data_IF_332597023316
#
_entry.id   IF_332597023316
#
_cell.length_a   1.000
_cell.length_b   1.000
_cell.length_c   1.000
_cell.angle_alpha   90.00
_cell.angle_beta   90.00
_cell.angle_gamma   90.00
#
_symmetry.space_group_name_H-M   'P 1'
#
loop_
_entity.id
_entity.type
_entity.pdbx_description
1 polymer ?
#
# COMPACT_ATOMS: atom_id res chain seq x y z
N UNK A 1 -11.30 -32.83 40.17
CA UNK A 1 -10.70 -31.29 40.56
C UNK A 1 -11.51 -30.00 40.38
N UNK A 2 -12.62 -30.39 41.20
CA UNK A 2 -13.07 -29.30 42.21
C UNK A 2 -11.89 -28.43 42.56
N UNK A 3 -12.52 -26.70 42.64
CA UNK A 3 -11.55 -26.17 43.17
C UNK A 3 -12.84 -24.40 42.91
N UNK A 4 -13.56 -24.22 44.16
CA UNK A 4 -15.12 -23.62 44.42
C UNK A 4 -14.07 -22.21 45.04
N UNK A 5 -14.01 -20.96 44.54
CA UNK A 5 -13.73 -19.91 45.47
C UNK A 5 -14.89 -19.06 46.59
N UNK A 6 -14.73 -19.48 46.88
CA UNK A 6 -15.82 -18.27 47.94
C UNK A 6 -15.03 -17.29 48.74
N UNK A 7 -15.20 -16.04 48.22
CA UNK A 7 -14.51 -14.73 48.43
C UNK A 7 -16.05 -14.12 49.76
N UNK A 8 -15.29 -14.41 51.20
CA UNK A 8 -16.33 -13.66 52.57
C UNK A 8 -15.76 -12.60 52.21
N UNK A 9 -16.74 -11.28 52.71
CA UNK A 9 -15.84 -10.14 52.88
C UNK A 9 -16.84 -9.59 54.68
N UNK A 10 -15.91 -8.77 55.47
CA UNK A 10 -16.46 -8.86 56.73
C UNK A 10 -17.43 -8.31 57.14
N UNK A 11 -17.76 -8.69 57.75
CA UNK A 11 -19.48 -7.80 58.98
C UNK A 11 -18.62 -6.63 59.83
N UNK A 12 -18.05 -5.93 59.68
CA UNK A 12 -17.51 -4.35 60.24
C UNK A 12 -17.53 -3.20 59.60
N UNK A 13 -18.43 -2.69 59.14
CA UNK A 13 -19.50 -1.23 58.15
C UNK A 13 -20.44 -0.76 59.24
N UNK A 14 -21.06 -1.83 59.78
CA UNK A 14 -22.48 -1.47 60.42
C UNK A 14 -22.51 -0.61 61.67
N UNK A 15 -21.65 -0.40 62.54
CA UNK A 15 -21.63 -0.09 63.73
C UNK A 15 -20.73 1.97 63.86
N UNK A 16 -20.53 2.22 62.11
CA UNK A 16 -20.09 3.35 62.57
C UNK A 16 -20.75 3.99 61.49
N UNK A 17 -21.94 3.95 60.71
CA UNK A 17 -23.49 4.13 60.38
C UNK A 17 -24.44 4.63 61.41
N UNK A 18 -24.25 4.04 62.09
CA UNK A 18 -25.75 4.00 63.38
C UNK A 18 -24.90 5.32 64.52
N UNK A 19 -23.74 5.25 64.55
CA UNK A 19 -23.42 6.47 65.58
C UNK A 19 -23.40 7.93 65.14
N UNK A 20 -23.33 8.00 63.68
CA UNK A 20 -23.96 9.40 62.85
C UNK A 20 -25.40 9.54 62.53
N UNK A 21 -26.33 8.58 62.59
CA UNK A 21 -27.72 8.50 62.30
C UNK A 21 -28.03 9.28 63.91
N UNK A 22 -27.67 8.98 64.49
CA UNK A 22 -27.80 8.87 66.01
C UNK A 22 -28.17 10.46 66.73
N UNK A 23 -26.72 11.37 66.46
CA UNK A 23 -26.01 12.26 66.53
C UNK A 23 -26.63 14.08 65.63
N UNK A 24 -27.58 13.40 64.76
CA UNK A 24 -28.48 14.13 63.92
C UNK A 24 -29.91 14.37 64.49
N UNK A 25 -29.91 13.11 65.60
CA UNK A 25 -31.35 13.68 66.32
C UNK A 25 -31.74 13.86 66.99
N UNK A 26 -30.46 14.65 68.17
CA UNK A 26 -30.54 15.65 68.78
C UNK A 26 -30.03 16.84 69.21
N UNK A 27 -30.62 17.62 68.39
CA UNK A 27 -30.77 18.96 68.76
C UNK A 27 -31.23 19.83 67.71
N UNK A 28 -32.62 20.12 67.70
CA UNK A 28 -32.99 21.36 66.65
C UNK A 28 -34.31 21.66 67.43
N UNK A 29 -34.24 22.81 68.16
CA UNK A 29 -35.36 23.43 68.79
C UNK A 29 -36.26 24.04 67.69
N UNK A 30 -37.82 23.67 68.06
CA UNK A 30 -38.64 24.12 67.18
C UNK A 30 -39.18 25.19 67.25
N UNK A 31 -38.57 25.72 66.22
CA UNK A 31 -38.50 27.73 66.47
C UNK A 31 -40.27 27.65 65.56
N UNK A 32 -41.18 28.75 66.25
CA UNK A 32 -42.10 28.56 65.51
C UNK A 32 -42.53 29.12 64.34
N UNK A 33 -43.21 28.62 63.28
CA UNK A 33 -42.80 28.98 61.65
C UNK A 33 -43.96 29.89 61.74
N UNK A 34 -43.24 31.24 61.32
CA UNK A 34 -43.56 32.37 61.31
C UNK A 34 -45.06 31.94 60.00
N UNK A 35 -46.30 32.69 60.00
CA UNK A 35 -47.31 31.89 59.16
C UNK A 35 -48.00 33.06 58.47
N UNK A 36 -46.57 33.89 58.28
CA UNK A 36 -46.63 34.95 57.24
C UNK A 36 -45.89 34.89 56.27
N UNK A 37 -46.65 34.21 55.50
CA UNK A 37 -46.03 34.53 54.11
C UNK A 37 -46.07 35.16 53.73
N UNK A 38 -45.41 36.28 53.37
CA UNK A 38 -45.13 37.51 52.69
C UNK A 38 -45.80 37.30 51.16
N UNK A 39 -47.00 38.11 51.25
CA UNK A 39 -47.65 38.04 50.26
C UNK A 39 -46.55 38.80 48.85
N UNK A 40 -45.91 39.03 48.96
CA UNK A 40 -44.64 39.64 47.96
C UNK A 40 -43.59 38.67 47.68
N UNK A 41 -43.47 37.76 48.55
CA UNK A 41 -42.63 36.41 48.45
C UNK A 41 -43.59 35.42 47.44
N UNK A 42 -44.65 35.01 47.45
CA UNK A 42 -45.97 34.33 46.40
C UNK A 42 -45.93 34.86 44.70
N UNK A 43 -46.20 36.81 45.17
CA UNK A 43 -45.72 37.47 43.99
C UNK A 43 -44.62 37.44 42.90
N UNK A 44 -43.35 37.50 43.84
CA UNK A 44 -42.17 37.30 43.65
C UNK A 44 -41.64 35.76 42.53
N UNK A 45 -42.48 34.56 43.50
CA UNK A 45 -42.20 33.26 42.99
C UNK A 45 -43.06 33.17 41.42
N UNK A 46 -44.52 33.69 41.51
CA UNK A 46 -45.32 33.80 40.64
C UNK A 46 -45.02 34.51 39.31
N UNK A 47 -43.82 35.50 39.51
CA UNK A 47 -43.53 36.53 38.49
C UNK A 47 -42.23 35.77 37.56
N UNK A 48 -41.22 34.86 38.77
CA UNK A 48 -40.65 33.97 38.59
C UNK A 48 -40.86 32.53 37.78
N UNK A 49 -42.39 32.46 38.53
CA UNK A 49 -42.45 30.95 37.04
C UNK A 49 -42.88 31.77 36.03
N UNK A 50 -43.68 32.42 36.14
CA UNK A 50 -43.94 33.21 34.22
C UNK A 50 -43.02 33.43 33.75
N UNK A 51 -41.95 34.10 34.19
CA UNK A 51 -40.57 34.53 33.50
C UNK A 51 -40.18 32.92 33.19
N UNK A 52 -40.12 31.68 33.76
CA UNK A 52 -39.16 30.50 33.61
C UNK A 52 -40.17 30.06 32.50
N UNK A 53 -41.08 29.81 32.91
CA UNK A 53 -42.33 29.60 31.32
C UNK A 53 -42.52 30.64 30.31
N UNK A 54 -42.45 31.80 30.02
CA UNK A 54 -41.88 32.66 28.87
C UNK A 54 -40.97 32.14 28.36
N UNK A 55 -39.53 32.00 29.02
CA UNK A 55 -38.15 31.63 28.65
C UNK A 55 -38.41 30.14 27.90
N UNK A 56 -39.05 29.52 28.66
CA UNK A 56 -39.17 28.10 28.26
C UNK A 56 -39.78 27.86 26.65
N UNK A 57 -41.14 28.75 26.65
CA UNK A 57 -42.34 28.50 25.18
C UNK A 57 -40.97 29.25 24.14
N UNK A 58 -40.24 30.37 24.23
CA UNK A 58 -39.39 30.83 23.83
C UNK A 58 -38.34 30.29 23.67
N UNK A 59 -37.72 29.30 24.03
CA UNK A 59 -36.40 28.48 23.46
C UNK A 59 -37.07 27.27 23.41
N UNK A 60 -37.91 26.25 23.70
CA UNK A 60 -38.71 24.72 23.59
C UNK A 60 -39.07 24.48 21.77
N UNK A 61 -39.53 25.39 20.72
CA UNK A 61 -39.40 25.40 19.45
C UNK A 61 -38.32 25.05 18.85
N UNK A 62 -37.35 26.77 19.67
CA UNK A 62 -35.67 26.10 19.02
C UNK A 62 -34.86 25.26 18.82
N UNK A 63 -34.86 24.12 20.00
CA UNK A 63 -34.59 22.99 20.52
C UNK A 63 -34.65 22.04 19.74
N UNK A 64 -36.40 22.07 20.11
CA UNK A 64 -37.25 21.07 18.71
C UNK A 64 -36.43 20.87 17.19
N UNK A 65 -36.37 22.05 16.83
CA UNK A 65 -35.61 21.98 15.44
C UNK A 65 -34.59 21.80 15.53
N UNK A 66 -33.65 22.03 16.47
CA UNK A 66 -32.35 21.42 16.56
C UNK A 66 -32.15 19.72 16.86
N UNK A 67 -33.04 19.61 17.29
CA UNK A 67 -33.04 17.62 17.34
C UNK A 67 -33.22 17.55 16.36
N UNK A 68 -34.24 18.13 15.53
CA UNK A 68 -35.42 17.19 14.19
C UNK A 68 -33.99 17.17 13.30
N UNK A 69 -33.38 18.69 13.06
CA UNK A 69 -32.62 18.51 12.48
C UNK A 69 -31.01 17.41 12.64
N UNK A 70 -30.83 17.38 13.83
CA UNK A 70 -29.87 16.35 14.55
C UNK A 70 -30.22 14.79 14.06
N UNK A 71 -31.56 14.91 14.24
CA UNK A 71 -31.74 13.12 13.90
C UNK A 71 -32.30 13.30 12.87
N UNK A 72 -32.15 13.98 11.73
CA UNK A 72 -32.22 14.04 9.85
C UNK A 72 -30.83 14.02 9.72
N UNK A 73 -29.75 14.73 9.88
CA UNK A 73 -28.82 14.64 9.38
C UNK A 73 -27.83 13.09 10.16
N UNK A 74 -28.04 12.52 11.23
CA UNK A 74 -27.89 11.28 11.71
C UNK A 74 -28.74 9.87 10.75
N UNK A 75 -29.39 10.26 10.55
CA UNK A 75 -30.21 9.40 9.37
C UNK A 75 -29.65 9.45 7.70
N UNK A 76 -29.54 10.68 7.67
CA UNK A 76 -28.72 11.16 6.54
C UNK A 76 -27.31 10.21 6.38
N UNK A 77 -26.33 10.12 7.48
CA UNK A 77 -25.11 9.66 7.95
C UNK A 77 -25.69 7.86 7.46
N UNK A 78 -26.43 7.87 8.32
CA UNK A 78 -26.84 6.04 7.88
C UNK A 78 -27.00 5.62 6.83
N UNK A 79 -27.81 6.40 5.95
CA UNK A 79 -27.72 6.02 4.70
C UNK A 79 -26.27 6.47 3.48
N UNK A 80 -25.80 6.95 4.01
CA UNK A 80 -24.52 7.16 3.33
C UNK A 80 -23.96 5.97 4.11
N UNK A 81 -23.67 5.45 4.94
CA UNK A 81 -22.74 4.46 5.13
C UNK A 81 -23.33 3.39 4.51
N UNK A 82 -24.89 2.71 4.76
CA UNK A 82 -25.50 1.94 4.19
C UNK A 82 -25.01 1.81 2.53
N UNK A 83 -24.99 3.02 1.83
CA UNK A 83 -24.54 3.54 0.78
C UNK A 83 -23.15 2.73 0.36
N UNK A 84 -22.13 3.29 1.34
CA UNK A 84 -20.38 2.65 1.58
C UNK A 84 -20.54 1.38 1.30
N UNK A 85 -21.27 0.47 2.07
CA UNK A 85 -21.06 -0.22 2.35
C UNK A 85 -21.94 -1.14 1.06
N UNK A 86 -22.58 -1.23 0.67
CA UNK A 86 -23.26 -1.79 -0.56
C UNK A 86 -22.02 -1.66 -1.86
N UNK A 87 -21.74 -0.43 -1.85
CA UNK A 87 -20.13 -0.23 -2.71
C UNK A 87 -19.20 -1.28 -2.69
N UNK A 88 -19.04 -1.29 -1.20
CA UNK A 88 -17.86 -2.04 -1.32
C UNK A 88 -18.35 -3.62 -1.51
N UNK A 89 -19.20 -3.97 -0.95
CA UNK A 89 -20.00 -5.21 -1.58
C UNK A 89 -19.64 -5.80 -2.89
N UNK A 90 -20.42 -4.40 -3.40
CA UNK A 90 -20.39 -4.39 -5.09
C UNK A 90 -18.80 -4.84 -5.70
N UNK A 91 -17.84 -3.73 -5.13
CA UNK A 91 -16.18 -3.72 -5.27
C UNK A 91 -15.68 -5.04 -5.13
N UNK A 92 -15.99 -5.69 -4.02
CA UNK A 92 -15.62 -7.20 -3.98
C UNK A 92 -16.21 -7.84 -4.19
N UNK A 93 -17.45 -8.04 -5.17
CA UNK A 93 -17.91 -9.02 -6.25
C UNK A 93 -17.09 -8.48 -7.56
N UNK A 94 -17.09 -7.51 -7.81
CA UNK A 94 -16.22 -7.44 -8.73
C UNK A 94 -14.95 -7.83 -9.25
N UNK A 95 -14.29 -7.53 -8.08
CA UNK A 95 -12.63 -8.24 -8.09
C UNK A 95 -12.82 -9.56 -7.57
N UNK A 96 -13.61 -10.49 -7.29
CA UNK A 96 -13.97 -11.55 -7.09
C UNK A 96 -13.90 -12.12 -8.58
N UNK A 97 -15.17 -11.44 -9.14
CA UNK A 97 -14.90 -11.51 -10.50
C UNK A 97 -14.00 -11.38 -11.68
N UNK A 98 -13.02 -10.54 -11.58
CA UNK A 98 -11.86 -10.32 -12.08
C UNK A 98 -11.21 -11.37 -11.80
N UNK A 99 -10.59 -11.77 -9.96
CA UNK A 99 -9.59 -12.73 -10.20
C UNK A 99 -10.24 -13.87 -11.11
N UNK A 100 -11.21 -14.15 -10.99
CA UNK A 100 -11.70 -15.63 -12.22
C UNK A 100 -11.41 -15.35 -13.32
N UNK A 101 -11.67 -14.42 -13.83
CA UNK A 101 -11.60 -13.99 -15.10
C UNK A 101 -10.17 -14.12 -15.59
N UNK A 102 -9.22 -13.55 -14.72
CA UNK A 102 -7.57 -14.08 -14.79
C UNK A 102 -7.19 -14.96 -14.74
N UNK A 103 -7.56 -16.14 -13.56
CA UNK A 103 -7.37 -17.14 -13.31
C UNK A 103 -7.52 -18.41 -15.02
N UNK A 104 -9.11 -17.47 -15.50
CA UNK A 104 -9.58 -18.11 -16.67
C UNK A 104 -8.86 -17.95 -17.73
N UNK A 105 -7.82 -16.71 -17.96
CA UNK A 105 -7.65 -16.27 -19.23
C UNK A 105 -6.00 -16.96 -18.96
N UNK A 106 -5.27 -16.88 -17.52
CA UNK A 106 -4.40 -17.17 -17.58
C UNK A 106 -4.29 -19.36 -17.62
N UNK A 107 -5.50 -19.86 -17.72
CA UNK A 107 -5.63 -21.05 -18.11
C UNK A 107 -5.79 -21.23 -19.59
N UNK A 108 -6.20 -20.64 -20.05
CA UNK A 108 -6.24 -20.01 -21.73
C UNK A 108 -5.11 -19.67 -22.19
N UNK A 109 -4.53 -19.10 -21.89
CA UNK A 109 -2.93 -18.98 -22.33
C UNK A 109 -1.49 -20.00 -21.85
N UNK A 110 -2.07 -20.46 -20.97
CA UNK A 110 -1.44 -21.82 -20.34
C UNK A 110 -1.56 -22.99 -21.55
N UNK A 111 -2.79 -22.90 -21.86
CA UNK A 111 -2.99 -23.51 -23.44
C UNK A 111 -2.81 -23.84 -24.43
N UNK A 112 -2.42 -22.49 -25.06
CA UNK A 112 -1.66 -21.92 -26.02
C UNK A 112 -0.21 -21.90 -26.17
N UNK A 113 0.59 -21.98 -25.01
CA UNK A 113 1.89 -22.16 -24.70
C UNK A 113 2.25 -23.88 -24.56
N UNK A 114 2.78 -23.98 -25.66
CA UNK A 114 3.13 -25.93 -25.46
C UNK A 114 4.06 -26.13 -24.41
N UNK A 115 3.10 -26.65 -23.49
CA UNK A 115 3.88 -27.20 -22.48
C UNK A 115 4.29 -28.29 -22.57
N UNK A 116 5.77 -28.12 -23.39
CA UNK A 116 6.74 -29.19 -23.37
C UNK A 116 7.16 -29.53 -21.60
N UNK A 117 7.51 -30.50 -21.89
CA UNK A 117 7.84 -30.98 -20.62
C UNK A 117 9.60 -29.95 -19.76
N UNK A 118 9.30 -29.46 -19.37
CA UNK A 118 10.77 -28.46 -19.15
C UNK A 118 10.30 -27.87 -17.58
N UNK A 119 10.90 -27.98 -16.64
CA UNK A 119 11.22 -27.19 -15.76
C UNK A 119 11.48 -25.46 -15.95
N UNK A 120 10.85 -25.01 -14.58
CA UNK A 120 10.55 -23.66 -14.61
C UNK A 120 12.36 -22.88 -15.13
N UNK A 121 13.07 -23.47 -15.51
CA UNK A 121 14.64 -22.57 -15.59
C UNK A 121 14.62 -21.78 -17.21
N UNK A 122 16.12 -21.00 -17.12
CA UNK A 122 16.04 -20.59 -18.80
C UNK A 122 16.43 -21.57 -19.55
N UNK A 123 15.89 -21.22 -20.75
CA UNK A 123 15.88 -21.95 -22.15
C UNK A 123 16.89 -20.77 -23.20
N UNK A 124 17.35 -21.28 -23.91
CA UNK A 124 17.77 -20.68 -25.03
C UNK A 124 17.83 -20.91 -26.27
N UNK A 125 16.90 -20.16 -26.63
CA UNK A 125 16.26 -20.08 -28.33
C UNK A 125 17.50 -20.01 -29.06
N UNK A 126 18.61 -19.01 -29.25
CA UNK A 126 19.60 -18.55 -30.09
C UNK A 126 21.08 -19.31 -29.51
N UNK A 127 21.46 -20.51 -29.90
CA UNK A 127 22.28 -20.88 -29.12
C UNK A 127 23.75 -20.35 -30.03
N UNK A 128 23.29 -20.28 -31.45
CA UNK A 128 24.80 -19.41 -32.03
C UNK A 128 24.67 -17.62 -31.65
N UNK A 129 23.90 -16.67 -31.41
CA UNK A 129 24.67 -16.03 -30.46
C UNK A 129 24.73 -16.32 -29.10
N UNK A 130 24.29 -16.58 -28.48
CA UNK A 130 24.95 -17.11 -27.33
C UNK A 130 25.99 -17.79 -27.50
N UNK A 131 26.84 -17.96 -28.18
CA UNK A 131 28.03 -18.74 -28.47
C UNK A 131 29.20 -17.68 -28.60
N UNK A 132 28.88 -16.50 -29.52
CA UNK A 132 29.22 -15.82 -29.90
C UNK A 132 29.35 -14.92 -28.70
N UNK A 133 28.52 -14.55 -27.76
CA UNK A 133 28.79 -13.73 -26.77
C UNK A 133 29.62 -13.88 -25.70
N UNK A 134 29.84 -15.53 -25.83
CA UNK A 134 30.30 -16.34 -25.06
C UNK A 134 31.69 -16.23 -25.25
N UNK A 135 31.94 -16.39 -26.64
CA UNK A 135 33.36 -16.16 -27.03
C UNK A 135 33.91 -14.61 -26.55
N UNK A 136 33.05 -13.26 -26.70
CA UNK A 136 33.38 -12.07 -26.85
C UNK A 136 33.05 -11.69 -25.58
N UNK A 137 32.57 -10.12 -25.18
CA UNK A 137 32.19 -9.58 -24.64
C UNK A 137 30.79 -9.83 -24.12
N UNK A 138 29.93 -10.63 -22.93
CA UNK A 138 28.63 -11.30 -22.95
C UNK A 138 28.09 -9.37 -21.59
N UNK A 139 27.11 -9.04 -22.87
CA UNK A 139 26.06 -8.10 -22.33
C UNK A 139 24.79 -8.83 -22.72
N UNK A 140 24.19 -8.67 -21.84
CA UNK A 140 22.58 -8.70 -21.40
C UNK A 140 21.84 -7.78 -21.53
N UNK A 141 20.88 -7.96 -22.25
CA UNK A 141 19.61 -7.18 -22.26
C UNK A 141 18.48 -7.58 -21.65
N UNK A 142 17.57 -6.94 -20.50
CA UNK A 142 16.58 -7.46 -20.60
C UNK A 142 15.49 -6.43 -21.09
N UNK A 143 14.54 -7.33 -21.92
CA UNK A 143 13.40 -6.87 -22.64
C UNK A 143 11.57 -7.01 -21.87
N UNK A 144 10.94 -6.24 -22.32
CA UNK A 144 9.42 -6.38 -22.25
C UNK A 144 9.07 -6.34 -23.92
N UNK A 145 10.21 -6.26 -24.92
CA UNK A 145 9.11 -6.18 -26.06
C UNK A 145 9.85 -5.29 -26.72
N UNK A 146 10.95 -4.66 -26.37
CA UNK A 146 12.18 -3.71 -27.12
C UNK A 146 13.51 -4.23 -28.22
N UNK A 147 13.65 -3.21 -28.79
CA UNK A 147 14.23 -3.57 -29.93
C UNK A 147 15.18 -4.22 -29.85
N UNK A 148 16.15 -4.93 -30.07
CA UNK A 148 17.39 -5.51 -29.46
C UNK A 148 18.60 -5.02 -29.64
N UNK A 149 19.60 -4.48 -28.98
CA UNK A 149 20.40 -3.46 -29.44
C UNK A 149 21.82 -4.70 -29.89
N UNK A 150 22.24 -4.20 -31.14
CA UNK A 150 23.56 -5.00 -31.12
C UNK A 150 24.29 -5.69 -30.68
N UNK A 151 24.59 -6.86 -30.69
CA UNK A 151 25.92 -7.73 -29.97
C UNK A 151 25.48 -7.67 -28.67
N UNK A 152 24.28 -7.86 -28.01
CA UNK A 152 23.64 -8.29 -26.83
C UNK A 152 23.22 -9.27 -27.07
N UNK A 153 22.60 -10.12 -25.79
CA UNK A 153 22.02 -11.36 -25.50
C UNK A 153 20.78 -10.59 -25.28
N UNK A 154 19.20 -11.02 -25.55
CA UNK A 154 18.38 -10.82 -25.58
C UNK A 154 17.56 -11.51 -24.46
N UNK A 155 16.99 -11.24 -23.78
CA UNK A 155 16.47 -11.90 -22.25
C UNK A 155 15.16 -11.42 -21.86
N UNK A 156 14.20 -12.41 -22.03
CA UNK A 156 13.02 -12.02 -21.89
C UNK A 156 12.15 -13.49 -20.84
N UNK A 157 10.54 -13.09 -20.57
CA UNK A 157 9.99 -13.53 -20.02
C UNK A 157 9.60 -15.08 -21.04
N UNK A 158 9.12 -14.28 -21.78
CA UNK A 158 8.45 -15.19 -23.10
C UNK A 158 9.08 -15.34 -24.12
N UNK A 159 8.88 -16.23 -25.15
CA UNK A 159 9.40 -16.58 -26.12
C UNK A 159 8.82 -15.67 -27.19
N UNK A 160 9.66 -14.56 -27.79
CA UNK A 160 9.52 -13.96 -28.61
C UNK A 160 10.55 -13.59 -30.03
N UNK A 161 9.98 -12.52 -31.16
CA UNK A 161 11.09 -12.73 -32.24
C UNK A 161 11.98 -11.86 -31.73
N UNK A 162 13.52 -12.27 -31.64
CA UNK A 162 14.46 -11.52 -31.63
C UNK A 162 15.24 -11.73 -29.69
N UNK A 163 14.08 -12.28 -29.40
CA UNK A 163 14.56 -12.98 -27.97
C UNK A 163 15.71 -14.39 -27.68
N UNK A 164 17.14 -14.08 -27.14
CA UNK A 164 17.96 -15.30 -27.68
C UNK A 164 17.54 -16.37 -26.17
N UNK A 165 16.79 -15.89 -24.91
CA UNK A 165 17.30 -16.69 -23.84
C UNK A 165 15.41 -16.07 -23.19
N UNK A 166 15.02 -17.43 -22.85
CA UNK A 166 13.93 -17.41 -22.38
C UNK A 166 13.76 -17.61 -20.66
N UNK A 167 13.88 -16.59 -19.83
CA UNK A 167 13.99 -16.11 -18.31
C UNK A 167 12.84 -16.20 -17.47
N UNK A 168 12.15 -16.62 -17.11
CA UNK A 168 10.79 -16.61 -16.22
C UNK A 168 11.09 -15.83 -15.08
N UNK A 169 12.20 -15.91 -14.21
CA UNK A 169 12.05 -15.93 -12.80
C UNK A 169 13.72 -14.68 -12.89
N UNK A 170 14.32 -14.50 -14.28
CA UNK A 170 15.44 -13.88 -14.50
C UNK A 170 16.85 -14.67 -13.95
N UNK A 171 16.08 -16.16 -13.51
CA UNK A 171 17.40 -16.89 -12.81
C UNK A 171 18.14 -17.52 -14.21
N UNK A 172 19.35 -17.11 -14.71
CA UNK A 172 20.15 -17.22 -16.13
C UNK A 172 21.35 -18.41 -15.34
N UNK A 173 21.44 -19.25 -16.13
CA UNK A 173 22.73 -20.40 -15.76
C UNK A 173 23.99 -19.60 -17.00
N UNK A 174 24.30 -18.53 -16.84
CA UNK A 174 25.49 -17.73 -17.28
C UNK A 174 26.42 -18.53 -15.90
N UNK A 175 28.02 -18.42 -16.12
CA UNK A 175 28.71 -18.55 -15.49
C UNK A 175 29.09 -17.58 -14.98
N UNK A 176 29.20 -17.24 -13.11
CA UNK A 176 29.26 -16.41 -12.69
C UNK A 176 30.58 -15.48 -12.94
N UNK A 177 30.45 -14.25 -12.84
CA UNK A 177 31.52 -13.61 -13.04
C UNK A 177 31.75 -13.49 -14.71
N UNK A 178 31.08 -13.59 -15.19
CA UNK A 178 31.22 -13.39 -17.26
C UNK A 178 30.78 -12.69 -17.97
N UNK A 179 29.45 -11.69 -16.76
CA UNK A 179 29.07 -10.64 -18.02
C UNK A 179 29.36 -9.20 -17.86
N UNK A 180 29.93 -8.53 -18.49
CA UNK A 180 30.09 -7.24 -18.33
C UNK A 180 29.33 -6.63 -18.51
N UNK A 181 28.12 -6.58 -18.81
CA UNK A 181 26.90 -5.58 -18.65
C UNK A 181 25.68 -6.21 -18.57
N UNK A 182 25.09 -5.58 -17.68
CA UNK A 182 23.68 -5.81 -17.97
C UNK A 182 22.54 -4.46 -17.50
N UNK A 183 22.00 -4.82 -18.86
CA UNK A 183 20.92 -3.63 -19.18
C UNK A 183 19.35 -4.25 -18.59
N UNK A 184 18.85 -3.77 -17.85
CA UNK A 184 17.53 -3.92 -17.71
C UNK A 184 16.29 -2.59 -18.18
N UNK A 185 15.65 -2.54 -18.85
CA UNK A 185 14.68 -1.84 -19.63
C UNK A 185 13.34 -1.83 -18.33
N UNK A 186 12.93 -0.46 -19.11
CA UNK A 186 11.72 -0.11 -18.02
C UNK A 186 10.95 -1.04 -17.82
N UNK A 187 10.39 -1.60 -18.96
CA UNK A 187 9.63 -2.66 -19.01
C UNK A 187 9.11 -4.32 -18.32
N UNK A 188 10.76 -4.23 -18.04
CA UNK A 188 11.49 -5.64 -17.32
C UNK A 188 10.56 -6.04 -16.01
N UNK A 189 10.05 -7.17 -15.30
CA UNK A 189 9.37 -6.69 -14.17
C UNK A 189 10.64 -7.02 -13.27
N UNK A 190 10.73 -6.41 -12.46
CA UNK A 190 11.03 -6.45 -10.74
C UNK A 190 10.60 -7.68 -9.96
N UNK A 191 10.91 -8.39 -9.30
CA UNK A 191 10.16 -9.17 -8.57
C UNK A 191 8.67 -8.58 -7.83
N UNK A 192 7.85 -9.46 -7.59
CA UNK A 192 6.72 -8.73 -6.74
C UNK A 192 7.14 -7.74 -5.74
N UNK A 193 8.15 -8.18 -4.71
CA UNK A 193 8.34 -7.00 -3.42
C UNK A 193 9.57 -6.60 -3.64
N UNK A 194 10.03 -6.36 -2.41
CA UNK A 194 11.37 -5.66 -2.07
C UNK A 194 12.21 -7.17 -1.79
N UNK A 195 12.01 -8.10 -1.21
CA UNK A 195 12.49 -8.94 -1.15
C UNK A 195 13.41 -9.89 -2.24
N UNK A 196 12.11 -9.96 -3.08
CA UNK A 196 12.12 -10.41 -4.91
C UNK A 196 13.16 -9.92 -4.89
N UNK A 197 13.23 -8.42 -5.24
CA UNK A 197 13.78 -7.88 -5.81
C UNK A 197 15.26 -7.34 -5.74
N UNK A 198 15.47 -7.86 -4.24
CA UNK A 198 17.09 -7.80 -3.66
C UNK A 198 17.92 -9.28 -3.87
N UNK A 199 16.80 -10.56 -4.18
CA UNK A 199 17.53 -12.09 -4.22
C UNK A 199 18.47 -11.58 -5.87
N UNK A 200 17.03 -11.02 -6.78
CA UNK A 200 17.46 -10.77 -7.98
C UNK A 200 18.96 -9.86 -8.37
N UNK A 201 18.84 -8.95 -7.17
CA UNK A 201 19.77 -7.71 -7.60
C UNK A 201 21.22 -8.72 -7.34
N UNK A 202 21.35 -9.35 -6.35
CA UNK A 202 22.50 -10.52 -5.71
C UNK A 202 22.76 -11.06 -6.74
N UNK A 203 21.64 -12.26 -7.44
CA UNK A 203 21.99 -12.64 -8.62
C UNK A 203 23.19 -12.04 -9.56
N UNK A 204 22.05 -11.22 -10.05
CA UNK A 204 23.17 -10.16 -11.08
C UNK A 204 24.20 -10.15 -10.50
N UNK A 205 24.67 -9.37 -9.18
CA UNK A 205 25.57 -9.44 -9.14
C UNK A 205 26.67 -10.58 -8.93
N UNK A 206 26.40 -11.35 -9.22
CA UNK A 206 27.60 -13.03 -8.89
C UNK A 206 27.77 -13.20 -10.66
N UNK A 207 26.80 -12.69 -11.99
CA UNK A 207 26.84 -12.83 -12.74
C UNK A 207 28.09 -11.44 -13.43
N UNK A 208 27.91 -10.50 -12.96
CA UNK A 208 28.98 -9.48 -13.49
C UNK A 208 30.40 -10.19 -13.16
N UNK A 209 31.06 -9.77 -14.32
CA UNK A 209 32.84 -9.35 -13.96
C UNK A 209 33.44 -8.81 -12.85
N UNK A 210 34.78 -8.63 -12.59
CA UNK A 210 35.04 -7.85 -12.14
C UNK A 210 35.13 -6.20 -12.70
N UNK A 211 34.29 -4.97 -12.25
CA UNK A 211 34.59 -4.06 -13.04
C UNK A 211 33.09 -4.09 -13.85
N UNK A 212 32.12 -5.13 -14.44
CA UNK A 212 31.45 -5.00 -14.44
C UNK A 212 30.12 -3.92 -13.96
N UNK A 213 29.12 -3.86 -15.08
CA UNK A 213 27.67 -3.01 -14.91
C UNK A 213 26.51 -3.29 -14.95
N UNK A 214 25.53 -2.59 -13.80
CA UNK A 214 24.36 -2.94 -13.76
C UNK A 214 23.52 -1.38 -14.25
N UNK A 215 22.75 -1.91 -15.13
CA UNK A 215 21.75 -0.42 -15.64
C UNK A 215 20.71 -0.53 -15.59
N UNK A 216 19.61 -0.24 -14.51
CA UNK A 216 18.38 -0.46 -14.53
C UNK A 216 17.68 1.18 -14.76
N UNK A 217 17.01 0.99 -16.01
CA UNK A 217 15.80 1.73 -16.01
C UNK A 217 14.69 1.70 -15.74
N UNK A 218 13.52 2.57 -15.38
CA UNK A 218 12.22 2.73 -14.71
C UNK A 218 11.50 3.78 -14.90
N UNK A 219 10.06 3.48 -14.97
CA UNK A 219 9.50 4.72 -15.19
C UNK A 219 9.05 5.66 -13.75
N UNK A 220 9.09 6.41 -13.90
CA UNK A 220 8.71 7.44 -12.78
C UNK A 220 6.96 7.60 -12.72
N UNK A 221 6.03 7.13 -12.32
CA UNK A 221 4.68 7.56 -12.25
C UNK A 221 4.66 9.09 -12.24
N UNK A 222 5.39 10.20 -11.26
CA UNK A 222 5.32 11.00 -11.01
C UNK A 222 6.03 12.26 -11.84
N UNK A 223 6.99 11.58 -12.84
CA UNK A 223 7.42 12.20 -13.71
C UNK A 223 6.39 11.83 -15.01
N UNK A 224 5.32 10.62 -15.15
CA UNK A 224 4.87 10.56 -16.00
C UNK A 224 3.65 11.26 -16.01
N UNK A 225 3.09 11.62 -14.53
CA UNK A 225 1.73 12.71 -14.54
C UNK A 225 2.16 14.28 -14.65
N UNK A 226 3.45 14.21 -14.67
CA UNK A 226 4.00 15.61 -14.79
C UNK A 226 3.82 16.21 -15.95
N UNK A 227 4.07 15.11 -17.13
CA UNK A 227 4.59 15.26 -18.65
C UNK A 227 2.79 14.70 -19.10
N UNK A 228 2.26 14.20 -18.68
CA UNK A 228 0.63 14.45 -18.87
C UNK A 228 0.17 16.06 -18.50
N UNK A 229 0.15 16.59 -17.40
CA UNK A 229 -0.32 17.73 -17.23
C UNK A 229 0.14 18.50 -17.69
N UNK A 230 1.74 18.87 -18.02
CA UNK A 230 2.30 19.79 -19.12
C UNK A 230 2.08 19.45 -20.41
N UNK A 231 1.31 18.55 -21.13
CA UNK A 231 0.95 17.86 -22.29
C UNK A 231 2.39 17.54 -23.39
N UNK A 232 3.37 17.12 -22.56
CA UNK A 232 4.33 16.66 -23.35
C UNK A 232 4.30 14.92 -23.45
N UNK A 233 3.71 14.33 -23.13
CA UNK A 233 3.14 13.22 -22.80
C UNK A 233 1.62 12.91 -23.14
N UNK A 234 1.39 12.29 -24.63
CA UNK A 234 0.11 11.86 -24.92
C UNK A 234 -0.65 11.42 -23.66
N UNK A 235 -1.64 10.88 -23.80
CA UNK A 235 -2.79 9.73 -22.85
C UNK A 235 -2.46 8.46 -23.76
N UNK A 236 -2.87 8.39 -24.54
CA UNK A 236 -2.44 7.55 -25.70
C UNK A 236 -0.82 6.96 -25.39
N UNK A 237 0.63 7.68 -25.10
CA UNK A 237 1.70 7.11 -25.34
C UNK A 237 1.91 6.49 -23.87
N UNK A 238 0.99 7.30 -22.38
CA UNK A 238 1.23 6.74 -21.43
C UNK A 238 0.76 5.72 -21.17
N UNK A 239 -0.80 5.11 -21.56
CA UNK A 239 -1.51 4.00 -21.27
C UNK A 239 -0.36 2.69 -22.49
N UNK A 240 0.03 3.13 -23.64
CA UNK A 240 0.85 2.07 -24.23
C UNK A 240 2.35 1.74 -23.45
N UNK A 241 2.83 2.77 -22.74
CA UNK A 241 3.71 3.00 -22.35
C UNK A 241 3.55 1.49 -20.75
N UNK A 242 2.22 2.08 -20.13
CA UNK A 242 1.73 1.45 -19.03
C UNK A 242 1.40 0.15 -19.25
N UNK A 243 1.05 0.04 -20.64
CA UNK A 243 0.46 -1.21 -21.09
C UNK A 243 1.51 -2.46 -20.97
N UNK A 244 2.54 -1.40 -21.84
CA UNK A 244 4.09 -1.98 -22.26
C UNK A 244 4.70 -2.78 -21.14
N UNK A 245 4.83 -2.24 -20.04
CA UNK A 245 5.01 -1.95 -18.88
C UNK A 245 4.48 -2.32 -18.02
N UNK A 246 3.34 -3.37 -17.33
CA UNK A 246 2.22 -3.23 -16.54
C UNK A 246 3.01 -2.74 -15.05
N UNK A 247 2.73 -1.70 -14.75
CA UNK A 247 3.14 -1.35 -13.49
C UNK A 247 2.99 -2.60 -12.70
N UNK A 248 3.25 -3.50 -12.31
CA UNK A 248 3.55 -4.52 -11.30
C UNK A 248 2.92 -3.73 -10.34
N UNK A 249 1.87 -4.31 -10.09
CA UNK A 249 0.69 -3.71 -8.47
C UNK A 249 1.63 -3.97 -7.25
N UNK A 250 3.08 -3.72 -7.34
CA UNK A 250 3.60 -3.41 -6.04
C UNK A 250 2.70 -2.04 -5.78
N UNK A 251 1.72 -2.00 -4.55
CA UNK A 251 1.55 -0.55 -4.34
C UNK A 251 2.41 -0.10 -4.15
N UNK A 252 3.62 -0.08 -3.42
CA UNK A 252 4.96 0.76 -3.44
C UNK A 252 5.79 0.57 -4.71
N UNK A 253 5.46 0.89 -5.42
CA UNK A 253 6.42 1.31 -6.69
C UNK A 253 8.12 1.36 -6.50
N UNK A 254 9.18 0.36 -6.68
CA UNK A 254 10.01 0.30 -6.39
C UNK A 254 11.03 1.58 -6.35
N UNK A 255 11.03 2.83 -5.58
CA UNK A 255 11.60 3.89 -5.85
C UNK A 255 13.04 3.92 -6.08
N UNK A 256 13.54 5.17 -6.89
CA UNK A 256 15.02 5.02 -7.36
C UNK A 256 16.07 4.90 -6.03
N UNK A 257 15.28 5.14 -4.82
CA UNK A 257 16.21 4.90 -3.74
C UNK A 257 16.24 3.63 -3.01
N UNK A 258 14.98 2.93 -3.48
CA UNK A 258 14.48 1.66 -2.82
C UNK A 258 15.65 0.75 -3.75
N UNK A 259 15.80 0.90 -5.23
CA UNK A 259 16.87 0.31 -5.92
C UNK A 259 18.05 0.64 -5.83
N UNK A 260 18.47 2.09 -5.55
CA UNK A 260 19.71 1.77 -4.77
C UNK A 260 20.38 1.07 -3.59
N UNK A 261 19.15 0.94 -2.40
CA UNK A 261 19.38 0.57 -1.46
C UNK A 261 19.57 -0.97 -2.04
N UNK A 262 18.94 -1.74 -2.48
CA UNK A 262 19.07 -3.06 -2.83
C UNK A 262 20.23 -3.41 -4.18
N UNK A 263 20.48 -2.66 -4.55
CA UNK A 263 22.01 -2.61 -5.90
C UNK A 263 23.37 -2.62 -4.98
N UNK A 264 23.08 -1.22 -3.78
CA UNK A 264 24.32 -1.46 -2.62
C UNK A 264 23.99 -2.60 -1.88
N UNK A 265 23.13 -2.96 -1.17
CA UNK A 265 22.91 -4.36 -0.69
C UNK A 265 23.39 -5.57 -1.35
N UNK A 266 23.10 -6.05 -2.55
CA UNK A 266 24.26 -6.85 -3.54
C UNK A 266 25.50 -6.93 -3.49
N UNK A 267 26.55 -5.34 -3.22
CA UNK A 267 27.37 -5.53 -3.14
C UNK A 267 27.92 -4.71 -4.29
N UNK A 268 27.04 -3.68 -5.40
CA UNK A 268 27.43 -2.47 -6.42
C UNK A 268 27.82 -1.63 -5.28
N UNK A 269 28.87 -0.75 -6.38
CA UNK A 269 29.37 0.53 -5.78
C UNK A 269 29.05 0.98 -6.99
N UNK A 270 29.84 2.30 -6.39
CA UNK A 270 29.30 4.06 -6.81
C UNK A 270 27.80 3.59 -8.11
N UNK A 271 26.88 3.37 -6.82
CA UNK A 271 25.19 3.75 -7.57
C UNK A 271 24.81 4.62 -7.87
N UNK A 272 24.47 5.26 -9.05
CA UNK A 272 24.46 6.90 -9.31
C UNK A 272 23.28 6.42 -9.91
N UNK A 273 22.08 7.71 -9.51
CA UNK A 273 20.86 7.54 -9.79
C UNK A 273 20.33 8.91 -11.07
N UNK A 274 20.26 8.94 -12.48
CA UNK A 274 20.83 9.97 -12.99
C UNK A 274 18.70 9.94 -13.48
N UNK A 275 18.68 11.06 -13.75
CA UNK A 275 17.01 11.14 -14.08
C UNK A 275 17.26 12.18 -15.50
N UNK A 276 16.83 11.76 -16.35
CA UNK A 276 16.85 12.42 -17.85
C UNK A 276 15.74 13.63 -17.70
N UNK A 277 16.01 14.76 -18.70
CA UNK A 277 15.33 16.11 -18.63
C UNK A 277 14.01 15.57 -19.16
N UNK A 278 14.23 14.48 -20.29
CA UNK A 278 13.43 14.19 -21.50
C UNK A 278 12.83 12.91 -20.85
N UNK A 279 13.38 11.87 -20.14
CA UNK A 279 12.80 10.86 -19.72
C UNK A 279 11.73 10.54 -18.87
N UNK A 280 10.73 9.75 -18.93
CA UNK A 280 9.71 10.12 -17.83
C UNK A 280 10.27 8.91 -16.56
N UNK A 281 11.20 9.10 -16.39
CA UNK A 281 11.67 7.84 -15.99
C UNK A 281 13.58 8.35 -15.34
N UNK A 282 13.68 7.03 -14.20
CA UNK A 282 14.91 7.00 -13.93
C UNK A 282 15.94 6.09 -14.36
N UNK A 283 17.11 6.03 -14.57
CA UNK A 283 18.06 5.06 -14.50
C UNK A 283 18.75 4.72 -12.88
N UNK A 284 19.51 3.61 -12.40
CA UNK A 284 19.87 3.25 -11.56
C UNK A 284 21.14 2.46 -11.97
N UNK A 285 22.63 3.14 -11.78
CA UNK A 285 23.62 2.33 -12.73
C UNK A 285 24.82 1.99 -11.27
N UNK A 286 24.96 0.86 -11.13
CA UNK A 286 26.22 0.38 -10.34
C UNK A 286 27.01 -0.41 -10.79
N UNK A 287 28.63 -0.35 -10.10
CA UNK A 287 29.03 -1.55 -10.71
C UNK A 287 29.95 -2.31 -9.70
N UNK A 288 30.00 -3.55 -10.00
CA UNK A 288 30.79 -4.63 -9.56
C UNK A 288 32.44 -4.26 -9.01
N UNK A 289 33.01 -4.03 -7.67
CA UNK A 289 34.21 -3.87 -7.66
C UNK A 289 34.87 -4.50 -8.46
N UNK A 290 36.46 -3.87 -9.30
CA UNK A 290 37.49 -4.25 -9.80
C UNK A 290 38.28 -5.65 -8.64
N UNK A 291 38.57 -6.64 -9.05
CA UNK A 291 39.36 -7.25 -8.65
C UNK A 291 40.62 -6.97 -8.05
N UNK A 292 41.32 -6.53 -6.52
CA UNK A 292 42.36 -5.83 -6.35
C UNK A 292 43.19 -7.00 -6.69
N UNK A 293 44.05 -6.11 -7.57
CA UNK A 293 44.92 -6.75 -8.08
C UNK A 293 46.21 -6.74 -7.56
#
# INVERSE_FOLDING_TARGET
MKGFARMTRPWRMKRQERRAAAALSASRPATPIPSHIDHARLTSLEGRVERLQAGWNQHLPGLLNSVTLAVSEARSADRVHARIDALREDMDRLTARLDLGLLDLKARMDQFTPSGPDEGGARILSMGAVAEALAGELTLQFVAGDAPKPGTIVVARAAAPGVDVVSPDADLSFGQGRVKEIVVEAGYPLGADEAATRALMAQWFNLLDAGGRLTLHRFDVLDMVGALSNGSLTLDDARARLSAAPLQASPAGLSAESLKTAAAAAGLREVRITRGKASLGFTVQGRRPAAKS
#
